data_IF_741731948261
#
_entry.id   IF_741731948261
#
_cell.length_a   1.000
_cell.length_b   1.000
_cell.length_c   1.000
_cell.angle_alpha   90.00
_cell.angle_beta   90.00
_cell.angle_gamma   90.00
#
_symmetry.space_group_name_H-M   'P 1'
#
loop_
_entity.id
_entity.type
_entity.pdbx_description
1 polymer ?
#
# COMPACT_ATOMS: atom_id res chain seq x y z
N UNK A 1 -11.32 -8.20 14.65
CA UNK A 1 -10.54 -7.68 15.27
C UNK A 1 -10.59 -8.72 16.88
N UNK A 2 -9.78 -8.85 17.35
CA UNK A 2 -9.61 -9.85 18.96
C UNK A 2 -9.11 -9.11 19.37
N UNK A 3 -9.79 -9.26 20.94
CA UNK A 3 -8.78 -9.16 22.50
C UNK A 3 -8.16 -10.33 22.96
N UNK A 4 -6.79 -10.32 22.62
CA UNK A 4 -5.95 -11.04 23.14
C UNK A 4 -5.31 -10.45 24.74
N UNK A 5 -5.52 -11.70 25.77
CA UNK A 5 -4.93 -12.11 27.13
C UNK A 5 -4.15 -12.62 27.02
N UNK A 6 -2.80 -12.46 27.20
CA UNK A 6 -1.62 -12.93 27.85
C UNK A 6 -1.83 -13.39 29.46
N UNK A 7 -1.05 -14.83 29.62
CA UNK A 7 -1.56 -15.00 30.63
C UNK A 7 -0.35 -16.24 30.79
N UNK A 8 0.23 -15.74 32.17
CA UNK A 8 1.86 -16.75 31.95
C UNK A 8 2.54 -16.55 33.98
N UNK A 9 2.47 -17.60 34.40
CA UNK A 9 3.39 -17.66 35.37
C UNK A 9 4.71 -16.53 35.69
N UNK A 10 5.23 -16.74 34.78
CA UNK A 10 6.51 -15.78 34.66
C UNK A 10 6.63 -15.40 33.41
N UNK A 11 7.30 -13.65 33.67
CA UNK A 11 7.49 -12.96 32.22
C UNK A 11 7.87 -13.82 31.10
N UNK A 12 8.92 -14.59 31.33
CA UNK A 12 9.70 -14.88 30.03
C UNK A 12 9.05 -16.58 29.68
N UNK A 13 8.26 -17.17 30.64
CA UNK A 13 7.81 -18.45 30.37
C UNK A 13 6.15 -18.71 29.25
N UNK A 14 6.45 -19.50 28.24
CA UNK A 14 5.86 -19.75 27.61
C UNK A 14 4.30 -19.80 28.71
N UNK A 15 3.17 -19.14 28.19
CA UNK A 15 2.01 -18.40 28.63
C UNK A 15 0.41 -18.77 27.51
N UNK A 16 -0.60 -18.67 28.35
CA UNK A 16 -1.88 -19.18 27.13
C UNK A 16 -2.79 -17.58 27.18
N UNK A 17 -2.56 -17.59 25.54
CA UNK A 17 -3.94 -16.06 25.22
C UNK A 17 -5.08 -16.86 25.67
N UNK A 18 -5.62 -15.99 25.86
CA UNK A 18 -7.28 -15.45 25.69
C UNK A 18 -7.70 -15.36 24.90
N UNK A 19 -8.39 -15.49 24.23
CA UNK A 19 -8.62 -15.13 22.37
C UNK A 19 -10.69 -14.38 22.87
N UNK A 20 -10.49 -12.79 22.71
CA UNK A 20 -12.21 -12.84 22.40
C UNK A 20 -12.16 -11.81 21.23
N UNK A 21 -13.71 -12.22 20.46
CA UNK A 21 -13.89 -11.53 19.59
C UNK A 21 -14.68 -10.32 19.36
N UNK A 22 -14.12 -8.83 18.86
CA UNK A 22 -14.48 -7.66 19.47
C UNK A 22 -15.63 -7.16 18.34
N UNK A 23 -14.52 -7.56 17.20
CA UNK A 23 -15.67 -7.35 15.93
C UNK A 23 -15.08 -8.10 14.35
N UNK A 24 -16.09 -8.73 13.80
CA UNK A 24 -16.15 -9.41 12.58
C UNK A 24 -15.77 -8.32 11.71
N UNK A 25 -14.67 -8.56 11.18
CA UNK A 25 -15.09 -8.33 8.95
C UNK A 25 -15.51 -8.98 8.16
N UNK A 26 -15.52 -10.43 8.75
CA UNK A 26 -15.18 -11.63 7.34
C UNK A 26 -16.67 -11.43 6.52
N UNK A 27 -17.50 -10.81 6.50
CA UNK A 27 -18.51 -10.68 5.90
C UNK A 27 -18.51 -9.75 4.89
N UNK A 28 -17.74 -8.40 5.36
CA UNK A 28 -17.36 -6.91 4.45
C UNK A 28 -16.38 -7.55 3.42
N UNK A 29 -15.43 -8.53 4.42
CA UNK A 29 -14.02 -8.64 3.25
C UNK A 29 -14.92 -9.61 2.26
N UNK A 30 -15.65 -10.79 2.40
CA UNK A 30 -15.92 -11.85 1.80
C UNK A 30 -17.27 -11.71 0.86
N UNK A 31 -17.88 -10.95 0.95
CA UNK A 31 -19.20 -10.07 0.31
C UNK A 31 -18.21 -10.01 -1.56
N UNK A 32 -17.44 -9.43 -1.99
CA UNK A 32 -16.65 -9.21 -3.06
C UNK A 32 -15.24 -9.99 -3.38
N UNK A 33 -14.88 -10.67 -4.44
CA UNK A 33 -13.85 -11.19 -4.50
C UNK A 33 -13.04 -10.45 -4.64
N UNK A 34 -12.86 -9.01 -5.04
CA UNK A 34 -11.80 -7.73 -5.05
C UNK A 34 -11.25 -8.03 -3.69
N UNK A 35 -11.90 -7.89 -2.63
CA UNK A 35 -11.92 -6.97 -1.46
C UNK A 35 -10.99 -8.35 -0.38
N UNK A 36 -11.65 -9.73 -0.53
CA UNK A 36 -10.74 -11.42 -0.28
C UNK A 36 -9.34 -10.82 -0.76
N UNK A 37 -9.39 -10.65 -2.27
CA UNK A 37 -7.78 -10.89 -2.66
C UNK A 37 -6.99 -9.71 -2.59
N UNK A 38 -7.43 -8.46 -2.00
CA UNK A 38 -6.53 -7.64 -1.34
C UNK A 38 -6.29 -7.72 -0.04
N UNK A 39 -7.22 -8.48 0.71
CA UNK A 39 -6.97 -8.86 2.04
C UNK A 39 -5.71 -9.78 2.39
N UNK A 40 -5.45 -10.83 1.22
CA UNK A 40 -4.64 -11.81 1.06
C UNK A 40 -3.47 -11.33 0.80
N UNK A 41 -3.11 -10.51 0.02
CA UNK A 41 -2.24 -9.45 -0.15
C UNK A 41 -1.69 -8.83 0.51
N UNK A 42 -2.43 -7.76 1.45
CA UNK A 42 -2.05 -7.53 2.59
C UNK A 42 -1.42 -8.51 3.81
N UNK A 43 -2.03 -9.71 3.98
CA UNK A 43 -1.84 -10.56 5.02
C UNK A 43 -0.50 -11.16 4.37
N UNK A 44 -0.42 -11.36 3.07
CA UNK A 44 0.91 -11.83 2.97
C UNK A 44 2.10 -10.76 2.97
N UNK A 45 2.12 -9.73 3.14
CA UNK A 45 2.89 -8.75 2.89
C UNK A 45 3.36 -8.22 4.33
N UNK A 46 2.48 -7.96 5.15
CA UNK A 46 2.58 -8.09 6.57
C UNK A 46 3.31 -9.42 6.96
N UNK A 47 3.20 -10.30 6.82
CA UNK A 47 3.55 -11.78 7.28
C UNK A 47 4.67 -12.02 7.12
N UNK A 48 5.36 -10.85 5.76
CA UNK A 48 6.65 -11.28 4.91
C UNK A 48 7.69 -10.31 6.07
N UNK A 49 7.01 -9.26 5.75
CA UNK A 49 7.74 -7.80 5.80
C UNK A 49 8.12 -7.08 7.22
N UNK A 50 7.01 -7.48 7.82
CA UNK A 50 6.47 -6.63 9.17
C UNK A 50 7.54 -7.09 10.28
N UNK A 51 8.53 -6.74 11.06
CA UNK A 51 9.34 -7.61 12.54
C UNK A 51 8.17 -7.50 13.36
N UNK A 52 8.18 -8.65 14.16
CA UNK A 52 8.05 -9.16 15.10
C UNK A 52 8.16 -7.86 16.64
N UNK A 53 7.42 -8.18 17.65
CA UNK A 53 6.60 -7.13 18.33
C UNK A 53 7.69 -5.75 17.96
N UNK A 54 6.72 -5.11 16.98
CA UNK A 54 7.12 -3.82 16.47
C UNK A 54 5.59 -2.82 16.34
N UNK A 55 5.24 -1.82 16.90
CA UNK A 55 4.13 -1.04 16.54
C UNK A 55 4.46 -0.45 15.42
N UNK A 56 2.72 -0.68 14.58
CA UNK A 56 2.52 -0.14 13.11
C UNK A 56 1.09 0.40 13.06
N UNK A 57 0.91 1.68 14.58
CA UNK A 57 -0.64 2.25 14.57
C UNK A 57 -0.87 2.31 13.33
N UNK A 58 0.04 3.61 12.38
CA UNK A 58 -0.58 4.00 11.10
C UNK A 58 -0.97 2.91 9.85
N UNK A 59 -0.20 2.09 10.00
CA UNK A 59 -0.33 0.93 8.95
C UNK A 59 -1.66 0.02 9.14
N UNK A 60 -1.81 -0.15 10.90
CA UNK A 60 -3.21 -0.59 11.13
C UNK A 60 -4.36 0.22 10.17
N UNK A 61 -4.02 1.27 11.07
CA UNK A 61 -5.52 2.22 10.66
C UNK A 61 -6.07 2.17 9.30
N UNK A 62 -4.74 2.39 8.15
CA UNK A 62 -4.58 2.34 6.80
C UNK A 62 -5.24 0.89 6.73
N UNK A 63 -4.99 -0.31 6.97
CA UNK A 63 -5.56 -1.60 7.02
C UNK A 63 -6.85 -1.98 6.65
N UNK A 64 -7.35 -1.45 8.35
CA UNK A 64 -8.81 -1.30 8.41
C UNK A 64 -9.91 -0.26 7.60
N UNK A 65 -9.09 0.90 6.84
CA UNK A 65 -9.84 1.72 5.96
C UNK A 65 -9.58 0.94 4.81
N UNK A 66 -8.66 -0.05 4.51
CA UNK A 66 -8.95 -0.72 3.31
C UNK A 66 -9.87 -1.88 3.20
N UNK A 67 -10.14 -2.40 4.17
CA UNK A 67 -10.84 -3.40 4.62
C UNK A 67 -12.81 -3.00 5.30
N UNK A 68 -13.00 -2.12 5.53
CA UNK A 68 -13.87 -1.77 6.10
C UNK A 68 -14.62 -0.45 5.13
N UNK A 69 -16.22 -0.66 4.56
CA UNK A 69 -16.88 0.08 4.03
C UNK A 69 -17.25 -0.50 2.51
N UNK A 70 -17.94 0.01 2.59
CA UNK A 70 -19.21 0.00 0.76
C UNK A 70 -18.41 0.56 -0.08
N UNK A 71 -17.04 0.75 -0.74
CA UNK A 71 -16.54 1.04 -1.58
C UNK A 71 -16.51 0.60 -3.07
N UNK A 72 -16.76 1.58 -3.95
CA UNK A 72 -16.01 1.30 -5.71
C UNK A 72 -15.18 0.20 -5.73
N UNK A 73 -14.67 -0.73 -6.26
CA UNK A 73 -14.44 -1.69 -6.96
C UNK A 73 -12.71 -0.25 -7.44
N UNK A 74 -12.62 0.58 -8.19
CA UNK A 74 -11.67 1.69 -8.31
C UNK A 74 -11.18 2.18 -6.94
N UNK A 75 -12.29 2.31 -5.86
CA UNK A 75 -11.74 3.01 -4.43
C UNK A 75 -10.81 2.05 -3.33
N UNK A 76 -11.80 1.22 -3.87
CA UNK A 76 -10.76 -0.35 -3.32
C UNK A 76 -9.21 -0.26 -3.64
N UNK A 77 -9.13 0.05 -4.83
CA UNK A 77 -7.68 -0.22 -5.46
C UNK A 77 -6.78 0.70 -4.91
N UNK A 78 -7.58 2.63 -5.19
CA UNK A 78 -6.69 3.07 -4.72
C UNK A 78 -6.64 3.22 -3.54
N UNK A 79 -6.97 2.89 -2.33
CA UNK A 79 -7.17 2.72 -1.14
C UNK A 79 -5.80 1.51 -0.60
N UNK A 80 -5.60 0.37 -1.36
CA UNK A 80 -4.60 -0.30 -1.68
C UNK A 80 -3.34 -0.60 -1.80
N UNK A 81 -3.05 0.77 -3.10
CA UNK A 81 -2.08 1.43 -3.39
C UNK A 81 -1.61 2.44 -2.45
N UNK A 82 -2.23 3.12 -1.60
CA UNK A 82 -2.57 3.92 -0.74
C UNK A 82 -1.89 3.27 0.36
N UNK A 83 -1.95 2.09 0.95
CA UNK A 83 -1.60 0.81 2.12
C UNK A 83 -0.25 0.64 1.74
N UNK A 84 -0.13 0.21 -0.08
CA UNK A 84 1.25 -0.04 -0.05
C UNK A 84 2.27 0.70 -0.21
N UNK A 85 2.23 1.93 0.12
CA UNK A 85 2.42 3.28 0.41
C UNK A 85 3.34 3.60 1.48
N UNK A 86 1.85 3.05 2.23
CA UNK A 86 2.22 3.39 3.82
C UNK A 86 3.07 2.27 4.91
N UNK A 87 3.20 0.91 3.81
CA UNK A 87 4.05 -0.53 4.53
C UNK A 87 5.55 0.57 4.28
N UNK A 88 5.51 0.58 2.87
CA UNK A 88 6.90 1.40 2.42
C UNK A 88 7.54 1.93 3.23
N UNK A 89 7.04 3.16 3.94
CA UNK A 89 7.00 4.07 4.73
C UNK A 89 7.15 4.02 6.38
N UNK A 90 6.25 2.53 6.91
CA UNK A 90 6.62 1.70 7.94
C UNK A 90 8.14 1.56 7.89
N UNK A 91 8.49 0.85 6.92
CA UNK A 91 9.77 -0.52 6.50
C UNK A 91 11.19 0.87 6.62
N UNK A 92 10.69 1.99 6.65
CA UNK A 92 11.55 3.12 5.96
C UNK A 92 11.69 3.56 4.74
N UNK A 93 11.27 2.88 4.07
CA UNK A 93 11.11 3.05 2.49
C UNK A 93 10.50 4.57 1.93
N UNK A 94 9.71 5.25 3.03
CA UNK A 94 8.81 6.55 2.39
C UNK A 94 9.01 7.06 1.22
N UNK A 95 8.17 7.76 0.16
CA UNK A 95 8.47 8.83 -0.90
C UNK A 95 8.32 9.87 -0.30
N UNK A 96 8.47 10.69 -1.03
CA UNK A 96 8.25 12.06 -0.47
C UNK A 96 7.79 12.34 -2.22
N UNK A 97 6.48 13.04 -1.89
CA UNK A 97 5.63 13.15 -2.93
C UNK A 97 5.11 14.14 -2.48
N UNK A 98 5.39 15.36 -1.35
CA UNK A 98 4.78 16.34 -0.99
C UNK A 98 5.20 17.50 -1.78
N UNK A 99 6.91 17.31 -2.13
CA UNK A 99 7.49 18.67 -3.36
C UNK A 99 7.78 18.06 -4.45
N UNK A 100 8.29 18.95 -5.02
CA UNK A 100 9.49 18.46 -6.36
C UNK A 100 10.77 18.78 -5.37
N UNK A 101 11.65 17.44 -6.07
CA UNK A 101 12.90 17.60 -5.62
C UNK A 101 14.02 18.36 -5.85
N UNK A 102 13.96 18.81 -7.30
CA UNK A 102 14.63 20.06 -8.41
C UNK A 102 14.32 21.06 -7.74
N UNK A 103 12.72 21.40 -7.87
CA UNK A 103 12.44 23.40 -7.77
C UNK A 103 12.14 23.23 -6.21
N UNK A 104 11.77 22.23 -5.61
CA UNK A 104 10.22 22.54 -4.33
C UNK A 104 9.28 22.93 -4.60
N UNK A 105 8.84 22.97 -5.81
CA UNK A 105 7.42 23.49 -6.20
C UNK A 105 6.38 22.38 -5.39
N UNK A 106 5.08 22.72 -4.96
CA UNK A 106 4.28 21.52 -4.48
C UNK A 106 3.13 21.41 -5.40
N UNK A 107 3.37 22.21 -6.11
CA UNK A 107 1.96 21.75 -7.48
C UNK A 107 2.41 21.03 -8.42
N UNK A 108 1.68 20.78 -9.47
CA UNK A 108 2.34 20.11 -10.85
C UNK A 108 3.31 19.05 -10.76
N UNK A 109 3.14 18.26 -9.49
CA UNK A 109 3.87 17.03 -9.61
C UNK A 109 3.48 15.66 -10.67
N UNK A 110 4.33 15.41 -11.26
CA UNK A 110 3.38 14.38 -12.24
C UNK A 110 4.44 13.49 -12.25
N UNK A 111 5.21 12.91 -11.72
CA UNK A 111 6.16 12.34 -11.93
C UNK A 111 6.89 12.25 -10.78
N UNK A 112 7.68 10.17 -10.11
CA UNK A 112 8.48 10.42 -8.93
C UNK A 112 9.97 9.84 -9.70
N UNK A 113 10.94 9.90 -9.36
CA UNK A 113 12.40 9.66 -9.26
C UNK A 113 12.28 8.66 -9.13
N UNK A 114 12.73 7.31 -9.92
CA UNK A 114 12.95 5.96 -9.71
C UNK A 114 14.61 5.93 -8.24
N UNK A 115 15.09 6.54 -8.38
CA UNK A 115 16.27 6.94 -7.97
C UNK A 115 16.28 7.16 -6.54
N UNK A 116 15.60 8.46 -5.87
CA UNK A 116 15.30 9.07 -4.78
C UNK A 116 13.87 8.55 -3.95
N UNK A 117 12.68 8.01 -4.77
CA UNK A 117 11.67 8.06 -4.66
C UNK A 117 10.91 9.87 -4.16
N UNK A 118 11.20 10.56 -4.86
CA UNK A 118 10.96 11.80 -4.44
C UNK A 118 10.02 12.81 -5.72
N UNK A 119 9.02 13.45 -5.46
CA UNK A 119 8.33 13.83 -6.54
C UNK A 119 8.62 14.93 -7.44
N UNK A 120 8.57 14.77 -8.59
CA UNK A 120 9.40 15.26 -9.72
C UNK A 120 8.12 16.27 -10.34
N UNK A 121 8.24 17.68 -10.97
CA UNK A 121 7.25 18.72 -11.29
C UNK A 121 7.15 18.60 -12.92
N UNK A 122 6.39 18.69 -13.64
CA UNK A 122 6.02 18.45 -15.53
C UNK A 122 7.07 19.54 -15.66
N UNK A 123 7.80 20.89 -15.37
CA UNK A 123 8.75 21.59 -15.55
C UNK A 123 9.86 21.24 -15.23
N UNK A 124 10.62 20.27 -14.20
CA UNK A 124 11.25 19.62 -14.12
C UNK A 124 12.26 18.84 -14.65
N UNK A 125 10.71 18.00 -15.37
CA UNK A 125 11.58 16.55 -15.85
C UNK A 125 11.65 16.75 -17.52
N UNK A 126 11.30 17.70 -17.58
CA UNK A 126 11.79 18.16 -19.51
C UNK A 126 12.62 17.21 -19.55
N UNK A 127 12.57 15.95 -20.74
CA UNK A 127 13.96 15.60 -21.20
C UNK A 127 14.45 14.38 -20.08
N UNK A 128 13.40 14.20 -19.04
CA UNK A 128 13.49 12.70 -18.48
C UNK A 128 12.17 11.84 -18.43
N UNK A 129 11.58 12.29 -19.00
CA UNK A 129 10.29 12.13 -18.28
C UNK A 129 9.99 10.11 -18.72
N UNK A 130 10.97 9.90 -19.73
CA UNK A 130 10.81 8.13 -19.72
C UNK A 130 11.20 7.38 -19.13
N UNK A 131 12.61 8.21 -18.28
CA UNK A 131 13.33 7.81 -17.24
C UNK A 131 12.77 7.83 -16.02
N UNK A 132 11.23 8.22 -15.45
CA UNK A 132 10.29 8.90 -14.26
C UNK A 132 9.41 7.88 -14.29
N UNK A 133 9.04 7.71 -13.19
CA UNK A 133 7.67 6.81 -12.93
C UNK A 133 6.47 8.17 -13.02
N UNK A 134 5.38 7.63 -13.86
CA UNK A 134 4.14 8.58 -13.62
C UNK A 134 3.24 8.70 -12.17
N UNK A 135 3.48 9.73 -11.64
CA UNK A 135 3.15 10.26 -10.67
C UNK A 135 1.32 9.90 -10.64
N UNK A 136 0.48 9.54 -9.88
CA UNK A 136 -0.83 9.14 -10.32
C UNK A 136 -1.47 10.74 -9.54
N UNK A 137 -2.40 11.23 -10.21
CA UNK A 137 -3.13 12.24 -9.35
C UNK A 137 -3.61 12.22 -8.05
N UNK A 138 -4.06 11.09 -7.93
CA UNK A 138 -4.48 10.61 -6.34
C UNK A 138 -3.58 10.99 -4.98
N UNK A 139 -2.17 10.59 -5.45
CA UNK A 139 -1.32 10.55 -4.98
C UNK A 139 -0.37 12.26 -4.99
N UNK A 140 -0.59 12.74 -5.96
CA UNK A 140 0.39 13.64 -6.08
C UNK A 140 -0.67 15.71 -6.01
N UNK A 141 -1.90 15.25 -6.23
CA UNK A 141 -3.32 16.33 -6.09
C UNK A 141 -3.53 16.04 -5.32
N UNK A 142 -3.77 16.26 -3.93
CA UNK A 142 -4.94 15.56 -2.60
C UNK A 142 -6.24 16.61 -3.09
N UNK A 143 -5.95 17.41 -3.44
CA UNK A 143 -7.62 18.56 -4.10
C UNK A 143 -8.16 18.44 -5.17
N UNK A 144 -7.52 17.20 -6.18
CA UNK A 144 -8.57 17.46 -7.77
C UNK A 144 -9.64 16.91 -6.70
N UNK A 145 -10.81 17.12 -7.56
CA UNK A 145 -12.17 16.50 -7.40
C UNK A 145 -11.84 15.39 -8.78
N UNK A 146 -11.24 15.17 -9.52
CA UNK A 146 -11.37 13.92 -10.23
C UNK A 146 -11.64 13.20 -10.60
N UNK A 147 -12.23 12.59 -11.23
CA UNK A 147 -12.26 11.13 -11.31
C UNK A 147 -11.69 10.36 -11.32
N UNK A 148 -11.84 9.49 -10.41
CA UNK A 148 -10.50 7.93 -10.20
C UNK A 148 -10.56 7.54 -11.69
N UNK A 149 -9.37 7.44 -12.60
CA UNK A 149 -9.30 7.02 -13.73
C UNK A 149 -8.68 5.67 -13.84
N UNK A 150 -9.02 4.50 -14.94
CA UNK A 150 -8.17 3.11 -14.95
C UNK A 150 -6.59 3.38 -14.96
N UNK A 151 -6.22 4.49 -16.00
CA UNK A 151 -4.82 5.09 -15.80
C UNK A 151 -3.92 5.38 -14.94
N UNK A 152 -5.16 5.90 -13.80
CA UNK A 152 -3.98 6.38 -12.52
C UNK A 152 -3.98 5.52 -11.65
N UNK A 153 -5.07 4.45 -11.37
CA UNK A 153 -4.43 3.48 -10.95
C UNK A 153 -3.51 2.04 -11.72
N UNK A 154 -3.43 2.17 -12.30
CA UNK A 154 -2.23 1.69 -13.55
C UNK A 154 -1.28 1.97 -12.84
N UNK A 155 -0.98 3.65 -13.15
CA UNK A 155 0.09 3.90 -12.90
C UNK A 155 0.71 4.06 -11.03
N UNK A 156 -0.34 3.93 -10.36
CA UNK A 156 -0.06 3.93 -8.80
C UNK A 156 0.28 2.49 -8.62
N UNK A 157 -0.18 1.17 -9.42
CA UNK A 157 0.03 -0.19 -9.26
C UNK A 157 1.89 -0.11 -9.71
N UNK A 158 1.91 0.43 -10.85
CA UNK A 158 3.68 0.43 -11.46
C UNK A 158 4.56 1.17 -10.51
N UNK A 159 4.08 2.57 -10.09
CA UNK A 159 4.66 2.81 -9.36
C UNK A 159 5.31 1.89 -7.53
N UNK A 160 4.00 1.58 -7.24
CA UNK A 160 4.54 0.80 -5.90
C UNK A 160 4.93 -0.62 -6.37
N UNK A 161 4.56 -1.22 -7.34
CA UNK A 161 5.39 -2.37 -7.83
C UNK A 161 7.36 -1.98 -7.83
N UNK A 162 7.27 -0.80 -8.42
CA UNK A 162 8.93 -0.66 -8.79
C UNK A 162 9.40 -0.22 -7.63
N UNK A 163 8.81 0.34 -6.04
CA UNK A 163 9.56 0.49 -5.10
C UNK A 163 9.63 -0.86 -3.96
N UNK A 164 8.56 -1.64 -4.29
CA UNK A 164 8.84 -3.06 -3.62
C UNK A 164 9.22 -3.83 -4.01
N UNK A 165 9.60 -3.96 -5.55
CA UNK A 165 10.59 -4.98 -5.68
C UNK A 165 11.84 -4.24 -5.42
N UNK A 166 12.36 -2.96 -5.69
CA UNK A 166 13.56 -2.51 -5.40
C UNK A 166 14.26 -2.53 -3.94
N UNK A 167 13.22 -2.37 -2.77
CA UNK A 167 13.77 -2.39 -1.53
C UNK A 167 12.85 -3.29 -0.75
N UNK A 168 11.91 -4.46 -0.90
CA UNK A 168 11.91 -5.34 -0.20
C UNK A 168 11.87 -6.47 -0.70
N UNK A 169 11.93 -7.10 -2.34
CA UNK A 169 12.63 -7.95 -2.62
C UNK A 169 14.14 -8.49 -1.91
N UNK A 170 14.91 -7.48 -1.88
CA UNK A 170 16.29 -7.83 -1.29
C UNK A 170 16.49 -8.60 -0.50
N UNK A 171 15.68 -8.43 0.29
CA UNK A 171 15.51 -7.99 2.41
C UNK A 171 14.90 -10.06 2.38
N UNK A 172 14.22 -10.15 1.80
CA UNK A 172 13.50 -11.75 2.18
C UNK A 172 13.51 -12.38 0.97
N UNK A 173 13.48 -14.17 0.87
CA UNK A 173 13.11 -14.43 -0.56
C UNK A 173 11.80 -14.65 -0.59
N UNK A 174 11.11 -13.70 -1.00
CA UNK A 174 9.92 -13.29 -1.12
C UNK A 174 9.77 -14.19 -2.52
N UNK A 175 8.23 -14.74 -2.83
CA UNK A 175 7.97 -15.56 -4.20
C UNK A 175 7.20 -14.51 -4.19
N UNK A 176 7.99 -13.00 -5.59
CA UNK A 176 7.56 -12.43 -6.40
C UNK A 176 6.93 -12.55 -7.06
N UNK A 177 7.06 -13.52 -8.28
CA UNK A 177 5.82 -13.85 -8.95
C UNK A 177 4.72 -14.18 -8.68
N UNK A 178 4.63 -15.01 -7.92
CA UNK A 178 3.27 -15.29 -7.39
C UNK A 178 2.47 -14.04 -6.89
N UNK A 179 3.18 -13.13 -6.30
CA UNK A 179 2.20 -12.21 -5.27
C UNK A 179 2.25 -10.97 -6.48
N UNK A 180 2.92 -10.84 -7.25
CA UNK A 180 3.14 -9.91 -8.78
C UNK A 180 1.96 -10.24 -9.73
N UNK A 181 1.56 -11.76 -9.62
CA UNK A 181 0.47 -12.02 -10.80
C UNK A 181 -0.72 -12.00 -10.08
N UNK A 182 -1.04 -12.55 -8.52
CA UNK A 182 -2.20 -12.11 -7.76
C UNK A 182 -2.52 -10.58 -7.91
N UNK A 183 -1.60 -9.89 -7.55
CA UNK A 183 -1.93 -8.09 -7.64
C UNK A 183 -2.05 -7.94 -8.74
N UNK A 184 -1.50 -8.42 -9.86
CA UNK A 184 -1.76 -7.33 -11.71
C UNK A 184 -3.32 -8.19 -11.88
N UNK A 185 -3.60 -9.12 -11.19
CA UNK A 185 -5.33 -9.72 -11.57
C UNK A 185 -6.11 -9.11 -11.19
N UNK A 186 -5.97 -8.23 -9.73
CA UNK A 186 -6.91 -7.24 -8.91
C UNK A 186 -7.61 -5.90 -9.94
N UNK A 187 -5.82 -5.52 -11.14
CA UNK A 187 -6.18 -4.99 -11.43
C UNK A 187 -6.91 -5.02 -12.43
N UNK A 188 -7.19 -6.51 -13.48
CA UNK A 188 -7.54 -7.25 -14.60
C UNK A 188 -9.33 -7.14 -14.03
N UNK A 189 -9.89 -7.33 -12.96
CA UNK A 189 -10.73 -7.35 -12.03
C UNK A 189 -12.07 -6.20 -12.45
N UNK A 190 -10.97 -4.77 -12.59
CA UNK A 190 -12.13 -3.75 -12.50
C UNK A 190 -11.71 -3.11 -14.47
N UNK A 191 -11.75 -4.28 -15.30
CA UNK A 191 -12.15 -4.08 -16.60
C UNK A 191 -13.58 -4.92 -16.82
N UNK A 192 -13.88 -5.58 -15.92
CA UNK A 192 -15.68 -6.34 -16.09
C UNK A 192 -16.60 -5.12 -15.73
#
# INVERSE_FOLDING_TARGET
QLLLTWNSRVEESLGIFSVELIKSRYHIISEERIGLEIFNLICVLCSTFLPERADFDDLYHKTIMCVEGNHSIKEKLKRYVEWELQLLTSLGFGLDLAKCVVSGAKKDLKFVSPKSGCAVSSTSSVGWEKKLLVLPDFLGNRNSANILSIADLENGFKLTEYFIKKYLQPVKEFQTDHFFRLRNRILSLNKL
#
